data_IF_292356532613
#
_entry.id   IF_292356532613
#
_cell.length_a   1.000
_cell.length_b   1.000
_cell.length_c   1.000
_cell.angle_alpha   90.00
_cell.angle_beta   90.00
_cell.angle_gamma   90.00
#
_symmetry.space_group_name_H-M   'P 1'
#
loop_
_entity.id
_entity.type
_entity.pdbx_description
1 polymer ?
#
# COMPACT_ATOMS: atom_id res chain seq x y z
N UNK A 1 -15.89 1.65 -13.47
CA UNK A 1 -16.39 0.66 -12.64
C UNK A 1 -16.95 0.32 -11.74
N UNK A 2 -18.05 0.24 -11.01
CA UNK A 2 -18.56 -0.25 -10.00
C UNK A 2 -17.89 -1.19 -8.69
N UNK A 3 -17.45 -1.20 -7.53
CA UNK A 3 -16.76 -2.32 -6.68
C UNK A 3 -16.95 -2.21 -5.40
N UNK A 4 -17.68 -3.48 -4.87
CA UNK A 4 -17.75 -3.23 -3.33
C UNK A 4 -16.44 -3.88 -3.12
N UNK A 5 -15.53 -3.21 -2.18
CA UNK A 5 -14.24 -3.98 -1.32
C UNK A 5 -14.16 -3.78 -0.12
N UNK A 6 -13.16 -3.95 0.74
CA UNK A 6 -12.78 -3.68 2.21
C UNK A 6 -11.59 -2.83 1.76
N UNK A 7 -11.80 -1.68 2.70
CA UNK A 7 -10.56 -0.84 2.72
C UNK A 7 -9.01 -1.57 3.23
N UNK A 8 -7.81 -1.15 2.59
CA UNK A 8 -6.53 -2.36 2.96
C UNK A 8 -6.26 -1.53 3.68
N UNK A 9 -6.19 -0.44 4.42
CA UNK A 9 -5.28 -0.12 5.68
C UNK A 9 -6.20 0.50 6.32
N UNK A 10 -5.81 1.40 7.69
CA UNK A 10 -6.62 2.46 7.90
C UNK A 10 -5.94 3.72 7.53
N UNK A 11 -7.09 4.55 7.31
CA UNK A 11 -6.71 6.27 6.50
C UNK A 11 -7.35 7.04 7.81
N UNK A 12 -7.11 8.65 7.52
CA UNK A 12 -7.31 9.51 8.31
C UNK A 12 -8.13 10.24 7.01
N UNK A 13 -9.12 11.03 7.43
CA UNK A 13 -10.16 11.79 6.10
C UNK A 13 -8.83 13.15 6.38
N UNK A 14 -8.89 13.95 5.10
CA UNK A 14 -7.99 15.55 5.86
C UNK A 14 -9.22 16.36 5.85
N UNK A 15 -10.39 16.27 5.70
CA UNK A 15 -11.24 17.13 5.08
C UNK A 15 -12.22 17.20 6.87
N UNK A 16 -12.40 16.21 7.66
CA UNK A 16 -13.28 16.30 8.53
C UNK A 16 -12.07 15.30 9.77
N UNK A 17 -11.35 14.91 9.77
CA UNK A 17 -10.18 14.35 10.31
C UNK A 17 -11.11 12.73 10.85
N UNK A 18 -11.86 12.35 10.66
CA UNK A 18 -12.52 11.32 10.57
C UNK A 18 -11.35 10.31 10.53
N UNK A 19 -11.52 8.79 11.35
CA UNK A 19 -10.38 7.70 11.18
C UNK A 19 -11.30 6.62 10.64
N UNK A 20 -11.18 6.14 9.69
CA UNK A 20 -11.73 4.98 9.15
C UNK A 20 -10.47 3.75 8.99
N UNK A 21 -11.02 2.85 9.81
CA UNK A 21 -10.33 1.82 9.79
C UNK A 21 -10.06 0.43 8.49
N UNK A 22 -9.07 0.37 8.91
CA UNK A 22 -8.95 -1.41 7.87
C UNK A 22 -10.32 -2.10 7.56
N UNK A 23 -10.29 -2.75 6.99
CA UNK A 23 -11.68 -3.56 6.78
C UNK A 23 -12.74 -3.39 6.40
N UNK A 24 -12.99 -1.87 6.66
CA UNK A 24 -14.29 -0.98 6.17
C UNK A 24 -14.79 -0.97 5.10
N UNK A 25 -16.09 -2.11 4.99
CA UNK A 25 -16.45 -2.00 3.62
C UNK A 25 -17.42 -0.62 2.59
N UNK A 26 -16.59 -0.53 1.66
CA UNK A 26 -16.75 0.75 0.62
C UNK A 26 -17.66 -0.04 -0.64
N UNK A 27 -17.90 1.33 -1.01
CA UNK A 27 -19.01 1.26 -2.55
C UNK A 27 -17.50 2.36 -3.40
N UNK A 28 -16.71 1.52 -4.19
CA UNK A 28 -15.22 1.88 -4.58
C UNK A 28 -15.52 2.42 -6.22
N UNK A 29 -15.52 3.61 -6.79
CA UNK A 29 -15.62 3.75 -8.37
C UNK A 29 -14.22 3.30 -8.60
N UNK A 30 -13.88 2.43 -9.24
CA UNK A 30 -12.54 2.09 -10.07
C UNK A 30 -12.85 2.16 -12.13
N UNK A 31 -11.13 3.10 -11.69
CA UNK A 31 -10.83 3.74 -12.58
C UNK A 31 -9.52 3.13 -13.15
N UNK A 32 -8.96 2.78 -14.58
CA UNK A 32 -7.49 2.71 -14.65
C UNK A 32 -6.89 4.31 -15.18
N UNK A 33 -5.40 3.82 -14.42
CA UNK A 33 -4.53 5.07 -14.83
C UNK A 33 -3.63 4.57 -15.98
N UNK A 34 -4.25 5.38 -16.92
CA UNK A 34 -3.68 5.43 -18.53
C UNK A 34 -1.98 5.90 -18.28
N UNK A 35 -1.43 5.12 -19.17
CA UNK A 35 0.18 5.51 -19.41
C UNK A 35 0.44 4.39 -18.17
N UNK A 36 0.51 4.15 -16.94
CA UNK A 36 1.48 3.79 -16.32
C UNK A 36 0.74 2.16 -15.80
N UNK A 37 1.64 1.44 -16.69
CA UNK A 37 2.04 0.28 -16.56
C UNK A 37 3.29 -0.44 -15.47
N UNK A 38 3.50 -1.48 -14.92
CA UNK A 38 4.51 -2.20 -14.12
C UNK A 38 4.58 -3.60 -14.25
N UNK A 39 5.32 -4.06 -15.49
CA UNK A 39 5.85 -5.01 -15.81
C UNK A 39 4.54 -5.84 -16.63
N UNK A 40 3.32 -4.89 -17.09
CA UNK A 40 2.31 -5.15 -17.65
C UNK A 40 1.27 -5.57 -16.97
N UNK A 41 1.46 -4.96 -15.64
CA UNK A 41 0.18 -5.01 -14.79
C UNK A 41 -0.27 -3.54 -14.68
N UNK A 42 -1.93 -3.49 -15.16
CA UNK A 42 -2.35 -2.21 -14.91
C UNK A 42 -2.30 -1.76 -13.92
N UNK A 43 -2.29 -0.25 -13.36
CA UNK A 43 -2.64 0.45 -12.05
C UNK A 43 -3.96 0.95 -11.83
N UNK A 44 -4.68 0.80 -10.37
CA UNK A 44 -6.24 1.18 -10.61
C UNK A 44 -6.12 2.40 -9.82
N UNK A 45 -6.70 3.20 -9.96
CA UNK A 45 -7.71 4.47 -8.58
C UNK A 45 -8.89 4.43 -8.37
N UNK A 46 -8.82 4.25 -7.05
CA UNK A 46 -10.38 3.65 -6.49
C UNK A 46 -10.58 5.01 -5.61
N UNK A 47 -11.77 5.15 -5.83
CA UNK A 47 -12.11 6.31 -5.74
C UNK A 47 -13.63 6.32 -4.33
N UNK A 48 -13.70 6.68 -3.36
CA UNK A 48 -15.03 6.44 -2.22
C UNK A 48 -15.17 7.87 -1.30
N UNK A 49 -16.08 7.73 -0.84
CA UNK A 49 -16.11 8.99 0.03
C UNK A 49 -16.28 8.50 1.58
N UNK A 50 -15.73 9.63 2.36
CA UNK A 50 -15.95 9.39 3.43
C UNK A 50 -17.16 9.19 4.48
N UNK A 51 -17.17 8.44 5.25
CA UNK A 51 -18.95 8.29 6.10
C UNK A 51 -19.02 9.41 6.73
N UNK A 52 -18.43 10.30 7.17
CA UNK A 52 -18.99 11.51 8.00
C UNK A 52 -19.16 13.05 6.61
N UNK A 53 -18.09 13.16 6.04
CA UNK A 53 -18.16 14.42 5.56
C UNK A 53 -18.70 14.61 4.02
N UNK A 54 -18.94 12.98 3.39
CA UNK A 54 -18.92 12.86 2.32
C UNK A 54 -17.77 13.50 0.98
N UNK A 55 -16.65 13.74 2.07
CA UNK A 55 -15.89 13.85 0.77
C UNK A 55 -15.12 12.53 0.10
N UNK A 56 -14.73 13.31 -1.42
CA UNK A 56 -14.34 12.31 -1.63
C UNK A 56 -12.50 12.14 -1.82
N UNK A 57 -11.89 10.55 -1.58
CA UNK A 57 -10.87 10.39 -1.13
C UNK A 57 -10.38 9.33 -2.66
N UNK A 58 -9.40 9.39 -3.14
CA UNK A 58 -8.62 8.24 -3.89
C UNK A 58 -7.51 7.45 -2.86
N UNK A 59 -7.37 6.02 -3.55
CA UNK A 59 -6.35 5.54 -3.46
C UNK A 59 -5.78 4.96 -4.87
N UNK A 60 -4.72 4.66 -5.27
CA UNK A 60 -3.99 4.17 -6.33
C UNK A 60 -3.35 2.95 -5.78
N UNK A 61 -3.21 1.68 -6.97
CA UNK A 61 -2.16 0.46 -6.43
C UNK A 61 -1.44 1.04 -6.66
N UNK A 62 -0.30 0.04 -6.05
CA UNK A 62 1.33 0.36 -6.25
C UNK A 62 1.55 -1.29 -6.28
N UNK A 63 1.50 -1.32 -7.51
CA UNK A 63 2.12 -2.82 -8.31
C UNK A 63 3.82 -3.49 -8.13
N UNK A 64 4.50 -2.57 -7.90
CA UNK A 64 6.22 -3.37 -7.52
C UNK A 64 6.06 -3.25 -6.01
N UNK A 65 5.77 -2.57 -5.25
CA UNK A 65 5.96 -2.56 -3.69
C UNK A 65 4.60 -3.79 -2.96
N UNK A 66 3.60 -3.91 -3.66
CA UNK A 66 2.26 -4.64 -3.60
C UNK A 66 1.19 -3.71 -2.67
N UNK A 67 1.73 -2.28 -1.92
CA UNK A 67 0.96 -1.80 -1.41
C UNK A 67 -0.44 -0.73 -2.54
N UNK A 68 -1.19 -0.19 -1.08
CA UNK A 68 -1.79 1.07 -2.32
C UNK A 68 -1.24 2.18 -1.61
N UNK A 69 -1.38 3.24 -2.18
CA UNK A 69 -1.02 5.04 -1.79
C UNK A 69 -1.91 5.56 -1.76
N UNK A 70 -1.96 6.11 -0.59
CA UNK A 70 -3.07 7.04 -0.75
C UNK A 70 -2.86 8.52 -1.24
N UNK A 71 -3.46 8.78 -2.54
CA UNK A 71 -3.50 10.16 -3.32
C UNK A 71 -4.24 11.67 -3.06
N UNK A 72 -5.01 11.62 -2.75
CA UNK A 72 -6.48 12.91 -2.65
C UNK A 72 -6.96 12.46 -1.04
N UNK A 73 -7.15 13.26 -0.76
CA UNK A 73 -8.29 13.76 1.01
C UNK A 73 -8.05 12.52 1.81
N UNK A 74 -6.93 11.89 1.85
CA UNK A 74 -6.55 11.15 3.04
C UNK A 74 -5.41 11.35 3.17
N UNK A 75 -4.98 10.49 4.41
CA UNK A 75 -3.64 10.35 5.05
C UNK A 75 -3.90 8.56 5.95
N UNK A 76 -2.42 8.28 5.32
CA UNK A 76 -2.26 6.67 6.23
C UNK A 76 -2.41 7.08 7.07
N UNK A 77 -2.42 6.22 8.23
CA UNK A 77 -2.37 6.31 9.00
C UNK A 77 -0.86 5.68 9.91
N UNK A 78 -0.21 6.00 10.60
CA UNK A 78 1.51 5.86 10.92
C UNK A 78 1.36 4.44 11.89
N UNK A 79 1.68 3.68 11.44
CA UNK A 79 1.49 2.52 13.14
C UNK A 79 3.04 1.47 12.91
N UNK A 80 3.60 2.74 14.58
CA UNK A 80 5.03 1.93 14.49
C UNK A 80 5.80 1.28 14.38
N UNK A 81 5.09 -0.20 14.78
CA UNK A 81 5.04 -1.47 14.85
C UNK A 81 5.38 -1.97 12.95
N UNK A 82 5.29 -1.58 12.16
CA UNK A 82 5.31 -1.43 10.69
C UNK A 82 6.65 -0.81 10.33
N UNK A 83 7.24 -0.19 11.17
CA UNK A 83 8.82 0.30 10.76
C UNK A 83 9.67 -0.41 11.80
N UNK A 84 9.34 -0.60 12.49
CA UNK A 84 10.09 -2.04 13.14
C UNK A 84 10.14 -3.25 12.54
N UNK A 85 8.81 -4.14 11.98
CA UNK A 85 8.81 -5.19 11.32
C UNK A 85 9.72 -4.96 9.79
N UNK A 86 9.88 -3.63 9.50
CA UNK A 86 10.70 -3.10 8.23
C UNK A 86 12.44 -3.39 8.44
N UNK A 87 12.57 -2.67 9.61
CA UNK A 87 13.49 -2.84 9.89
C UNK A 87 14.13 -4.35 10.39
N UNK A 88 13.18 -4.94 10.70
CA UNK A 88 14.23 -6.50 10.95
C UNK A 88 14.07 -7.34 10.11
N UNK A 89 13.27 -6.75 8.73
CA UNK A 89 13.29 -8.11 7.19
C UNK A 89 14.66 -7.55 6.65
N UNK A 90 14.85 -6.13 6.94
CA UNK A 90 15.89 -5.26 6.07
C UNK A 90 16.94 -6.14 6.62
N UNK A 91 17.65 -5.94 8.28
CA UNK A 91 18.60 -7.10 8.37
C UNK A 91 18.69 -8.66 8.01
N UNK A 92 17.51 -9.17 8.21
CA UNK A 92 17.28 -10.33 7.49
C UNK A 92 18.10 -10.89 6.20
N UNK A 93 17.28 -9.77 5.55
CA UNK A 93 17.92 -10.02 3.92
C UNK A 93 19.57 -9.34 4.23
N UNK A 94 20.32 -8.63 4.31
CA UNK A 94 21.31 -8.32 4.41
C UNK A 94 21.70 -9.69 5.52
N UNK A 95 21.52 -10.36 6.17
CA UNK A 95 22.65 -11.76 6.95
C UNK A 95 22.16 -12.71 5.61
N UNK A 96 20.44 -12.80 5.00
CA UNK A 96 20.95 -14.13 3.78
C UNK A 96 22.09 -13.72 2.65
N UNK A 97 21.76 -12.73 2.41
CA UNK A 97 22.99 -11.93 1.04
C UNK A 97 24.15 -12.01 1.42
N UNK A 98 24.42 -11.82 3.10
CA UNK A 98 26.06 -12.06 3.27
C UNK A 98 26.16 -13.69 3.42
N UNK A 99 25.51 -14.27 3.98
CA UNK A 99 25.93 -16.03 4.33
C UNK A 99 25.71 -16.43 2.83
N UNK A 100 24.76 -16.25 1.70
CA UNK A 100 25.03 -16.90 0.07
C UNK A 100 26.37 -16.17 -0.49
N UNK A 101 26.91 -15.15 -0.28
CA UNK A 101 28.08 -15.10 -0.73
C UNK A 101 29.47 -15.50 0.08
N UNK A 102 29.71 -15.89 1.10
CA UNK A 102 30.06 -16.79 2.01
C UNK A 102 30.33 -17.91 1.44
N UNK A 103 29.06 -18.74 0.86
CA UNK A 103 28.87 -20.11 0.69
C UNK A 103 29.56 -20.31 -0.47
N UNK A 104 29.30 -19.46 -1.60
CA UNK A 104 29.59 -19.60 -3.11
C UNK A 104 31.37 -19.52 -3.11
N UNK A 105 32.04 -18.50 -1.82
CA UNK A 105 33.38 -18.11 -2.00
C UNK A 105 34.08 -19.60 -1.53
N UNK A 106 32.99 -20.18 -0.46
CA UNK A 106 33.70 -21.50 0.11
C UNK A 106 33.87 -22.90 -0.92
N UNK A 107 33.29 -22.15 -1.76
CA UNK A 107 33.28 -23.59 -3.05
C UNK A 107 34.45 -23.65 -4.24
N UNK A 108 35.29 -22.44 -4.08
CA UNK A 108 36.06 -21.62 -4.94
C UNK A 108 37.35 -22.74 -5.05
N UNK A 109 37.87 -23.71 -3.93
CA UNK A 109 38.98 -24.50 -3.17
C UNK A 109 38.77 -25.93 -3.66
#
# INVERSE_FOLDING_TARGET
MKVRSMLPMSIRCNACGNYICEGTKFNFRKEDVIGETYKGIRMHRFYFKCTKCSAEMTIKTDPQDKIYVAELGARINFEPWRAEDEEVEKEKQKRKSQGMGDAMKSLEN
#
